data_IF_306387792063
#
_entry.id   IF_306387792063
#
_cell.length_a   1.000
_cell.length_b   1.000
_cell.length_c   1.000
_cell.angle_alpha   90.00
_cell.angle_beta   90.00
_cell.angle_gamma   90.00
#
_symmetry.space_group_name_H-M   'P 1'
#
loop_
_entity.id
_entity.type
_entity.pdbx_description
1 polymer ?
#
# COMPACT_ATOMS: atom_id res chain seq x y z
N UNK A 1 16.92 2.02 5.19
CA UNK A 1 16.11 0.42 5.01
C UNK A 1 15.04 0.50 5.12
N UNK A 2 14.30 0.69 4.18
CA UNK A 2 12.67 -0.11 4.01
C UNK A 2 12.41 -1.31 4.32
N UNK A 3 11.90 -1.64 5.02
CA UNK A 3 11.60 -3.17 5.38
C UNK A 3 10.39 -3.25 4.47
N UNK A 4 10.55 -4.56 3.95
CA UNK A 4 9.45 -5.20 2.87
C UNK A 4 8.75 -6.16 3.39
N UNK A 5 7.14 -6.45 3.56
CA UNK A 5 6.84 -7.68 4.05
C UNK A 5 6.34 -8.41 2.98
N UNK A 6 6.39 -9.78 2.58
CA UNK A 6 5.78 -10.08 1.45
C UNK A 6 7.01 -10.18 -0.03
N UNK A 7 6.66 -9.53 -1.01
CA UNK A 7 7.55 -8.84 -1.88
C UNK A 7 9.01 -7.86 -1.90
N UNK A 8 10.13 -8.34 -1.79
CA UNK A 8 10.59 -7.36 -1.72
C UNK A 8 10.74 -6.11 -2.85
N UNK A 9 11.16 -5.07 -2.49
CA UNK A 9 10.89 -4.35 -3.35
C UNK A 9 11.94 -3.04 -2.85
N UNK A 10 13.18 -3.31 -4.07
CA UNK A 10 14.44 -2.52 -3.90
C UNK A 10 14.62 -1.05 -4.66
N UNK A 11 14.82 0.18 -4.32
CA UNK A 11 14.86 1.28 -4.57
C UNK A 11 15.67 1.70 -6.22
N UNK A 12 16.32 0.51 -6.27
CA UNK A 12 17.05 0.81 -7.85
C UNK A 12 16.73 -0.53 -8.71
N UNK A 13 15.87 -1.31 -8.30
CA UNK A 13 15.70 -2.69 -9.16
C UNK A 13 14.37 -2.57 -8.98
N UNK A 14 13.36 -2.50 -8.19
CA UNK A 14 11.70 -2.15 -8.26
C UNK A 14 11.52 -3.68 -7.71
N UNK A 15 10.33 -4.66 -7.92
CA UNK A 15 10.32 -5.95 -7.38
C UNK A 15 10.72 -6.72 -8.02
N UNK A 16 11.83 -6.33 -8.84
CA UNK A 16 12.62 -7.77 -9.98
C UNK A 16 13.42 -8.57 -9.10
N UNK A 17 14.31 -8.18 -8.04
CA UNK A 17 14.97 -8.79 -7.32
C UNK A 17 14.20 -9.60 -6.12
N UNK A 18 14.28 -10.95 -5.70
CA UNK A 18 13.94 -11.79 -4.96
C UNK A 18 13.98 -11.37 -3.30
N UNK A 19 15.29 -11.44 -3.27
CA UNK A 19 16.32 -10.73 -1.99
C UNK A 19 16.57 -9.80 -2.14
N UNK A 20 16.40 -9.37 -1.09
CA UNK A 20 17.20 -7.73 0.08
C UNK A 20 18.75 -7.79 -0.54
N UNK A 21 19.27 -6.69 -0.22
CA UNK A 21 20.53 -6.41 -0.39
C UNK A 21 21.46 -7.24 0.46
N UNK A 22 21.17 -7.63 1.25
CA UNK A 22 21.69 -8.58 2.28
C UNK A 22 21.76 -10.14 2.17
N UNK A 23 20.99 -10.35 0.71
CA UNK A 23 20.65 -11.75 0.88
C UNK A 23 19.33 -12.71 1.55
N UNK A 24 18.77 -11.84 2.02
CA UNK A 24 17.38 -12.16 3.46
C UNK A 24 16.53 -12.03 2.30
N UNK A 25 15.47 -13.49 2.28
CA UNK A 25 14.87 -13.21 1.67
C UNK A 25 13.22 -12.23 2.84
N UNK A 26 12.57 -11.24 1.93
CA UNK A 26 11.60 -10.39 2.70
C UNK A 26 10.71 -11.72 3.87
N UNK A 27 10.31 -11.28 5.15
CA UNK A 27 9.31 -12.34 5.92
C UNK A 27 7.91 -11.77 5.41
N UNK A 28 7.25 -13.20 5.61
CA UNK A 28 5.76 -12.97 4.84
C UNK A 28 5.41 -12.02 5.93
N UNK A 29 3.81 -11.50 5.08
CA UNK A 29 3.09 -10.24 6.01
C UNK A 29 2.25 -11.44 6.73
N UNK A 30 2.09 -10.68 8.09
CA UNK A 30 1.47 -11.29 9.10
C UNK A 30 0.01 -11.46 8.96
N UNK A 31 -0.37 -12.63 9.14
CA UNK A 31 -2.26 -13.06 9.37
C UNK A 31 -3.18 -12.00 9.57
N UNK A 32 -2.47 -11.40 10.63
CA UNK A 32 -3.21 -10.08 11.24
C UNK A 32 -3.28 -8.61 10.47
N UNK A 33 -2.39 -8.54 9.81
CA UNK A 33 -2.23 -7.52 9.08
C UNK A 33 -2.85 -7.74 7.44
N UNK A 34 -2.99 -9.12 6.73
CA UNK A 34 -4.20 -9.48 6.09
C UNK A 34 -5.08 -9.63 6.12
N UNK A 35 -5.94 -9.84 7.57
CA UNK A 35 -7.30 -9.85 7.96
C UNK A 35 -7.69 -8.51 8.00
N UNK A 36 -6.98 -7.40 8.93
CA UNK A 36 -7.35 -5.85 9.06
C UNK A 36 -7.31 -5.71 7.60
N UNK A 37 -7.02 -5.70 6.69
CA UNK A 37 -6.47 -4.76 4.97
C UNK A 37 -7.87 -5.33 4.56
N UNK A 38 -8.36 -7.07 4.90
CA UNK A 38 -9.55 -7.53 4.17
C UNK A 38 -10.99 -6.45 4.93
N UNK A 39 -10.75 -6.51 6.17
CA UNK A 39 -11.57 -6.29 6.78
C UNK A 39 -11.89 -4.43 5.96
N UNK A 40 -11.10 -3.89 6.31
CA UNK A 40 -11.18 -2.70 6.04
C UNK A 40 -11.80 -2.39 4.03
N UNK A 41 -11.32 -3.36 3.05
CA UNK A 41 -11.56 -2.94 2.12
C UNK A 41 -12.77 -3.78 1.89
N UNK A 42 -13.42 -4.81 3.01
CA UNK A 42 -14.95 -5.10 2.50
C UNK A 42 -15.51 -3.86 3.16
N UNK A 43 -15.25 -3.17 4.49
CA UNK A 43 -16.20 -2.16 4.89
C UNK A 43 -16.28 -0.81 4.06
N UNK A 44 -15.40 -0.58 3.17
CA UNK A 44 -15.07 0.10 1.83
C UNK A 44 -16.29 -0.29 1.12
N UNK A 45 -16.15 -1.41 0.78
CA UNK A 45 -17.07 -2.21 -0.21
C UNK A 45 -18.35 -1.69 0.06
N UNK A 46 -18.97 -1.44 1.23
CA UNK A 46 -20.18 -2.01 1.48
C UNK A 46 -20.68 -0.09 1.81
N UNK A 47 -19.72 0.50 1.66
CA UNK A 47 -19.79 2.13 1.63
C UNK A 47 -19.59 2.78 -0.36
N UNK A 48 -18.93 1.66 -1.30
CA UNK A 48 -18.59 2.14 -2.39
C UNK A 48 -18.87 0.83 -3.54
N UNK A 49 -19.62 0.67 -4.40
CA UNK A 49 -19.96 -0.61 -4.52
C UNK A 49 -19.36 -0.99 -5.85
N UNK A 50 -18.40 -0.13 -5.92
CA UNK A 50 -17.03 -0.05 -7.51
C UNK A 50 -16.03 -0.72 -6.91
N UNK A 51 -15.95 -0.87 -5.86
CA UNK A 51 -14.17 -1.07 -5.24
C UNK A 51 -14.25 -2.71 -5.56
N UNK A 52 -12.31 -2.95 -6.27
CA UNK A 52 -12.73 -4.25 -6.46
C UNK A 52 -12.16 -5.00 -5.00
N UNK A 53 -12.13 -6.17 -4.95
CA UNK A 53 -11.84 -6.89 -3.93
C UNK A 53 -10.17 -7.14 -4.21
N UNK A 54 -9.33 -6.79 -2.89
CA UNK A 54 -7.78 -6.88 -3.44
C UNK A 54 -7.85 -8.64 -2.02
N UNK A 55 -6.54 -8.72 -2.49
CA UNK A 55 -5.75 -10.17 -1.81
C UNK A 55 -4.25 -9.34 -1.42
N UNK A 56 -4.14 -8.13 -0.38
CA UNK A 56 -2.37 -7.90 0.01
C UNK A 56 -1.36 -9.24 -0.22
N UNK A 57 -0.64 -8.78 -1.54
CA UNK A 57 1.23 -9.58 -1.47
C UNK A 57 2.24 -8.65 -1.37
N UNK A 58 1.54 -7.75 -1.05
CA UNK A 58 2.96 -6.77 -1.42
C UNK A 58 2.75 -5.39 -0.54
N UNK A 59 3.62 -4.36 0.93
CA UNK A 59 3.26 -3.73 1.60
C UNK A 59 3.37 -1.77 0.99
N UNK A 60 4.17 -2.12 -0.61
CA UNK A 60 4.70 -0.78 -1.06
C UNK A 60 3.74 -0.87 -2.45
N UNK A 61 3.24 0.21 -2.66
CA UNK A 61 2.63 0.74 -3.77
C UNK A 61 3.59 1.55 -5.25
N UNK A 62 4.77 0.78 -5.09
CA UNK A 62 5.86 1.59 -5.99
C UNK A 62 6.14 -0.03 -6.76
N UNK A 63 6.07 0.65 -8.40
CA UNK A 63 5.84 -1.39 -9.17
C UNK A 63 4.97 -1.72 -9.31
N UNK A 64 3.77 -1.37 -9.03
CA UNK A 64 2.65 -2.41 -9.36
C UNK A 64 2.15 -2.74 -10.96
N UNK A 65 1.88 -4.31 -10.41
CA UNK A 65 1.69 -4.78 -11.94
C UNK A 65 0.80 -3.77 -12.85
N UNK A 66 0.88 -3.72 -14.16
CA UNK A 66 -0.20 -3.38 -14.96
C UNK A 66 -1.04 -3.74 -15.36
N UNK A 67 -1.41 -4.98 -14.69
CA UNK A 67 -2.68 -5.85 -14.51
C UNK A 67 -3.33 -4.68 -12.95
N UNK A 68 -2.80 -5.11 -12.33
CA UNK A 68 -3.14 -4.43 -10.84
C UNK A 68 -3.91 -3.11 -11.30
N UNK A 69 -3.22 -2.24 -11.85
CA UNK A 69 -3.51 -0.89 -11.97
C UNK A 69 -4.48 -0.57 -13.23
N UNK A 70 -4.98 -1.69 -14.53
CA UNK A 70 -6.06 -1.41 -14.84
C UNK A 70 -7.16 -1.76 -14.35
N UNK A 71 -7.09 -3.08 -13.36
CA UNK A 71 -8.40 -3.46 -12.15
C UNK A 71 -8.44 -2.40 -11.76
N UNK A 72 -7.58 -1.41 -10.97
CA UNK A 72 -7.94 -0.10 -9.73
C UNK A 72 -8.09 -0.93 -8.55
N UNK A 73 -7.12 -1.93 -8.34
CA UNK A 73 -6.82 -2.39 -7.03
C UNK A 73 -6.72 -1.40 -5.87
N UNK A 74 -7.71 -1.59 -4.64
CA UNK A 74 -7.48 -0.40 -3.58
C UNK A 74 -5.52 -0.18 -2.97
N UNK A 75 -5.17 0.62 -2.94
CA UNK A 75 -4.33 1.01 -1.86
C UNK A 75 -4.64 1.34 -0.80
N UNK A 76 -4.40 0.36 0.79
CA UNK A 76 -4.71 0.09 2.14
C UNK A 76 -2.90 1.13 2.92
N UNK A 77 -3.51 2.24 3.21
CA UNK A 77 -2.72 2.69 4.16
C UNK A 77 -2.85 2.75 5.66
N UNK A 78 -1.72 1.94 6.40
CA UNK A 78 -2.31 1.75 7.86
C UNK A 78 -1.42 2.90 8.80
N UNK A 79 -2.01 3.18 9.47
CA UNK A 79 -1.23 5.02 10.56
C UNK A 79 -1.04 4.95 11.68
N UNK A 80 -0.61 4.44 12.22
CA UNK A 80 -0.22 4.27 13.93
C UNK A 80 0.95 5.00 14.39
N UNK A 81 0.37 6.35 15.70
CA UNK A 81 0.98 7.36 16.08
C UNK A 81 0.04 8.14 16.49
N UNK A 82 0.44 9.78 16.81
CA UNK A 82 -0.93 10.30 17.44
C UNK A 82 -1.04 11.20 16.01
N UNK A 83 -0.55 11.61 15.02
CA UNK A 83 -1.23 12.02 13.78
C UNK A 83 -0.57 12.62 12.45
N UNK A 84 -0.82 12.52 11.50
CA UNK A 84 -0.07 12.79 10.18
C UNK A 84 -0.67 13.85 9.21
N UNK A 85 0.05 14.17 8.16
CA UNK A 85 -0.35 15.31 6.99
C UNK A 85 -0.45 14.53 6.33
N UNK A 86 -1.43 13.55 5.42
CA UNK A 86 -1.49 13.04 4.08
C UNK A 86 -1.12 14.22 2.43
N UNK A 87 -0.57 14.46 1.90
CA UNK A 87 -0.74 15.19 0.73
C UNK A 87 -1.05 13.91 -0.44
N UNK A 88 -2.30 14.09 -1.31
CA UNK A 88 -2.88 13.60 -2.37
C UNK A 88 -3.31 14.36 -3.99
N UNK A 89 -3.24 14.11 -5.01
CA UNK A 89 -3.47 14.83 -5.77
C UNK A 89 -3.92 13.66 -7.21
N UNK A 90 -4.63 14.41 -8.28
CA UNK A 90 -4.87 13.56 -9.55
C UNK A 90 -3.74 13.49 -10.22
N UNK A 91 -2.69 14.60 -10.14
CA UNK A 91 -2.07 14.87 -10.92
C UNK A 91 -0.58 14.84 -10.51
N UNK A 92 0.39 14.33 -10.73
CA UNK A 92 2.41 14.75 -10.06
C UNK A 92 2.48 16.06 -9.88
N UNK A 93 1.90 17.00 -10.10
CA UNK A 93 2.10 18.56 -10.87
C UNK A 93 1.94 19.27 -8.98
N UNK A 94 3.13 19.15 -8.50
CA UNK A 94 3.06 19.74 -7.02
C UNK A 94 2.11 20.97 -6.61
N UNK A 95 1.62 21.97 -7.51
CA UNK A 95 0.59 23.15 -7.30
C UNK A 95 -0.99 22.67 -7.55
N UNK A 96 -1.40 21.68 -7.33
CA UNK A 96 -2.30 21.08 -7.21
C UNK A 96 -2.61 19.59 -6.16
N UNK A 97 -2.30 19.96 -5.14
CA UNK A 97 -2.09 19.34 -4.04
C UNK A 97 -3.08 19.07 -3.30
N UNK A 98 -3.69 18.45 -2.64
CA UNK A 98 -4.62 18.66 -1.71
C UNK A 98 -4.27 17.96 -0.44
N UNK A 99 -4.58 18.87 0.54
CA UNK A 99 -3.99 18.03 1.74
C UNK A 99 -5.37 17.75 2.55
N UNK A 100 -4.84 16.76 3.57
CA UNK A 100 -5.81 16.01 4.76
C UNK A 100 -5.04 15.82 6.11
N UNK A 101 -5.56 16.31 7.11
CA UNK A 101 -4.74 15.97 8.39
C UNK A 101 -5.82 14.70 9.54
N UNK A 102 -5.06 14.00 10.09
CA UNK A 102 -5.67 12.89 10.20
C UNK A 102 -4.59 12.79 11.84
N UNK A 103 -5.81 12.78 12.77
CA UNK A 103 -5.37 13.06 14.00
C UNK A 103 -5.60 11.53 14.62
N UNK A 104 -5.03 10.68 15.22
CA UNK A 104 -5.50 9.24 15.76
C UNK A 104 -5.36 9.11 17.07
N UNK A 105 -6.57 9.62 17.77
CA UNK A 105 -6.74 10.24 19.07
C UNK A 105 -8.20 8.71 19.62
#
# INVERSE_FOLDING_TARGET
>A
MNMCFGRNWDPNTGYKERYRSDGSEPPPIPYELVSLVKAAVQDAQAILNELPSMHPDICSDHDESSHSLRRGLPVVSISIGECATFLYSDTRIKKKLKRIFFVFW
#
